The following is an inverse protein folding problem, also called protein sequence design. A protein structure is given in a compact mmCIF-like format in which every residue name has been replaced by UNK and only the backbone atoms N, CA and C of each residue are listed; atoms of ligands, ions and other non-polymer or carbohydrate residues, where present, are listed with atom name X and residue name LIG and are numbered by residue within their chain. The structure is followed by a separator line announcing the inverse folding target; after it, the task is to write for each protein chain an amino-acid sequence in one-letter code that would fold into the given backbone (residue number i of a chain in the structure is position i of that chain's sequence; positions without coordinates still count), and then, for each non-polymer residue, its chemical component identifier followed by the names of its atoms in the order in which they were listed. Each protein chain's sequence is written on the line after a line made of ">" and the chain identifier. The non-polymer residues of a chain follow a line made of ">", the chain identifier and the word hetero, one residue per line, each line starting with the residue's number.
data_IF_164641780989
#
_entry.id   IF_164641780989
#
_cell.length_a   1.000
_cell.length_b   1.000
_cell.length_c   1.000
_cell.angle_alpha   90.00
_cell.angle_beta   90.00
_cell.angle_gamma   90.00
#
_symmetry.space_group_name_H-M   'P 1'
#
loop_
_entity.id
_entity.type
_entity.pdbx_description
1 polymer ?
#
# COMPACT_ATOMS: atom_id res chain seq x y z
N UNK A 1 42.59 -2.54 20.66
CA UNK A 1 42.25 -3.71 20.92
C UNK A 1 41.48 -4.26 19.79
N UNK A 2 41.77 -5.14 19.10
CA UNK A 2 41.37 -5.40 18.14
C UNK A 2 39.62 -5.98 18.04
N UNK A 3 39.08 -4.42 17.79
CA UNK A 3 37.38 -5.22 17.21
C UNK A 3 37.00 -6.74 16.91
N UNK A 4 36.95 -7.85 17.63
CA UNK A 4 36.26 -8.59 16.59
C UNK A 4 35.26 -8.35 15.94
N UNK A 5 35.19 -8.14 14.76
CA UNK A 5 33.95 -8.31 14.21
C UNK A 5 32.66 -9.28 14.17
N UNK A 6 32.30 -9.43 14.51
CA UNK A 6 30.79 -10.64 14.86
C UNK A 6 30.53 -10.77 13.70
N UNK A 7 30.84 -11.78 12.56
CA UNK A 7 30.65 -12.35 11.39
C UNK A 7 29.59 -13.64 11.17
N UNK A 8 28.24 -13.57 12.32
CA UNK A 8 27.64 -14.57 12.61
C UNK A 8 26.75 -14.74 11.32
N UNK A 9 26.04 -13.91 10.25
CA UNK A 9 25.67 -14.02 9.46
C UNK A 9 26.71 -14.65 8.25
N UNK A 10 26.97 -13.91 8.12
CA UNK A 10 28.46 -14.76 6.72
C UNK A 10 28.57 -16.06 7.07
N UNK A 11 28.66 -16.91 8.60
CA UNK A 11 29.03 -17.67 8.98
C UNK A 11 27.89 -19.18 8.80
N UNK A 12 26.96 -18.78 9.20
CA UNK A 12 25.24 -19.13 9.20
C UNK A 12 24.56 -19.46 7.30
N UNK A 13 24.77 -17.98 6.96
CA UNK A 13 24.04 -17.55 6.12
C UNK A 13 25.05 -17.53 4.37
N UNK A 14 24.34 -18.41 3.47
CA UNK A 14 25.04 -17.53 2.10
C UNK A 14 24.59 -17.01 0.92
N UNK A 15 24.57 -15.49 0.97
CA UNK A 15 23.84 -14.82 -0.18
C UNK A 15 23.76 -15.45 -1.30
N UNK A 16 22.36 -14.60 -2.23
CA UNK A 16 22.20 -15.37 -3.36
C UNK A 16 22.12 -13.91 -4.31
N UNK A 17 21.15 -13.86 -5.06
CA UNK A 17 20.02 -12.91 -6.07
C UNK A 17 19.41 -11.49 -4.71
N UNK A 18 19.54 -10.53 -5.21
CA UNK A 18 18.14 -9.69 -4.95
C UNK A 18 17.14 -10.14 -5.16
N UNK A 19 16.16 -9.71 -4.55
CA UNK A 19 14.69 -9.76 -4.80
C UNK A 19 13.82 -8.43 -4.82
N UNK A 20 14.31 -7.94 -4.38
CA UNK A 20 13.15 -6.36 -3.78
C UNK A 20 14.51 -5.70 -3.29
N UNK A 21 14.44 -4.04 -3.36
CA UNK A 21 14.76 -3.12 -2.88
C UNK A 21 14.08 -2.10 -2.13
N UNK A 22 13.98 -1.40 -1.05
CA UNK A 22 13.78 -0.90 0.18
C UNK A 22 14.30 0.66 -0.02
N UNK A 23 13.56 2.18 1.03
CA UNK A 23 14.73 3.08 0.94
C UNK A 23 16.38 2.64 1.64
N UNK A 24 16.07 1.68 2.60
CA UNK A 24 17.84 1.52 3.25
C UNK A 24 18.17 -0.18 3.73
N UNK A 25 17.01 -0.76 2.69
CA UNK A 25 17.06 -2.31 3.03
C UNK A 25 17.58 -2.98 1.26
N UNK A 26 17.76 -3.67 1.11
CA UNK A 26 17.75 -4.96 -0.14
C UNK A 26 17.30 -6.56 0.86
N UNK A 27 16.15 -6.98 -0.20
CA UNK A 27 16.00 -8.28 0.47
C UNK A 27 16.69 -9.11 -0.61
N UNK A 28 17.71 -9.80 -0.05
CA UNK A 28 18.34 -11.31 -1.18
C UNK A 28 18.09 -12.61 -0.64
N UNK A 29 17.85 -13.43 -2.00
CA UNK A 29 17.73 -14.83 -1.60
C UNK A 29 18.90 -15.45 -0.57
N UNK A 30 19.00 -16.56 0.25
CA UNK A 30 19.85 -16.79 1.15
C UNK A 30 19.16 -17.83 1.35
N UNK A 31 21.07 -19.00 1.84
CA UNK A 31 20.86 -20.14 2.11
C UNK A 31 21.60 -20.66 3.54
N UNK A 32 21.10 -21.33 4.24
CA UNK A 32 21.69 -21.49 5.63
C UNK A 32 22.30 -22.73 5.32
N UNK A 33 23.65 -22.67 5.55
CA UNK A 33 24.85 -23.56 4.92
C UNK A 33 24.43 -25.31 5.51
N UNK A 34 24.33 -24.77 6.83
CA UNK A 34 24.60 -26.47 7.36
C UNK A 34 23.11 -27.10 6.71
N UNK A 35 21.91 -26.10 7.17
CA UNK A 35 20.41 -27.07 6.57
C UNK A 35 20.03 -27.27 5.55
N UNK A 36 20.85 -26.19 4.45
CA UNK A 36 20.45 -26.15 2.86
C UNK A 36 19.18 -25.51 2.58
N UNK A 37 18.21 -24.98 3.63
CA UNK A 37 17.15 -24.33 3.72
C UNK A 37 16.82 -22.87 3.30
N UNK A 38 16.49 -22.30 1.95
CA UNK A 38 16.31 -21.36 1.59
C UNK A 38 15.68 -20.54 2.24
N UNK A 39 15.81 -19.05 2.29
CA UNK A 39 15.26 -17.91 2.84
C UNK A 39 15.30 -16.45 2.29
N UNK A 40 14.54 -15.46 2.66
CA UNK A 40 14.94 -14.11 2.37
C UNK A 40 15.56 -13.45 3.82
N UNK A 41 16.66 -13.00 3.11
CA UNK A 41 17.23 -12.11 3.89
C UNK A 41 17.28 -10.32 3.72
N UNK A 42 16.20 -9.82 4.28
CA UNK A 42 16.39 -8.33 4.12
C UNK A 42 17.60 -7.53 5.13
N UNK A 43 18.30 -7.08 4.41
CA UNK A 43 19.71 -6.50 5.01
C UNK A 43 19.51 -5.25 5.11
N UNK A 44 19.75 -4.36 6.03
CA UNK A 44 19.13 -3.04 6.54
C UNK A 44 20.69 -2.86 6.80
N UNK A 45 20.87 -1.39 6.34
CA UNK A 45 21.81 -0.56 6.75
C UNK A 45 21.96 0.18 7.62
N UNK A 46 22.68 0.33 9.02
CA UNK A 46 22.36 0.43 10.39
C UNK A 46 23.00 1.76 10.43
N UNK A 47 24.01 1.83 9.75
CA UNK A 47 24.94 2.91 9.51
C UNK A 47 24.37 4.24 8.88
N UNK A 48 23.10 4.07 7.79
CA UNK A 48 22.36 5.32 7.29
C UNK A 48 20.81 5.45 8.11
N UNK A 49 20.94 5.17 9.00
CA UNK A 49 19.68 4.93 9.87
C UNK A 49 19.63 6.10 10.82
N UNK A 50 18.79 6.86 10.87
CA UNK A 50 18.52 7.84 11.55
C UNK A 50 17.78 6.97 13.37
N UNK A 51 18.43 7.54 14.45
CA UNK A 51 17.61 7.18 15.78
C UNK A 51 16.42 6.66 15.95
N UNK A 52 15.72 7.31 15.37
CA UNK A 52 14.13 7.01 14.90
C UNK A 52 14.13 5.87 13.92
N UNK A 53 14.70 5.70 13.05
CA UNK A 53 14.31 4.65 12.43
C UNK A 53 14.95 3.30 12.80
N UNK A 54 16.24 3.45 13.65
CA UNK A 54 16.54 2.28 14.64
C UNK A 54 15.67 1.81 15.64
N UNK A 55 14.70 2.67 15.74
CA UNK A 55 13.59 2.15 17.01
C UNK A 55 12.49 1.34 16.65
N UNK A 56 11.85 1.95 15.03
CA UNK A 56 11.02 1.49 13.83
C UNK A 56 11.85 0.15 13.68
N UNK A 57 12.60 -0.19 13.28
CA UNK A 57 13.52 -1.17 13.44
C UNK A 57 13.59 -2.48 14.46
N UNK A 58 13.64 -1.98 15.87
CA UNK A 58 13.89 -2.97 16.74
C UNK A 58 12.15 -3.37 17.12
N UNK A 59 11.38 -2.53 16.56
CA UNK A 59 10.33 -2.92 16.85
C UNK A 59 9.41 -3.36 15.66
N UNK A 60 10.04 -3.31 14.46
CA UNK A 60 9.70 -4.51 13.44
C UNK A 60 9.82 -5.75 13.84
N UNK A 61 11.34 -5.72 14.44
CA UNK A 61 12.15 -7.54 14.75
C UNK A 61 11.17 -7.87 15.85
N UNK A 62 10.68 -7.18 16.57
CA UNK A 62 10.00 -7.78 17.91
C UNK A 62 8.68 -8.17 17.37
N UNK A 63 7.90 -7.57 16.55
CA UNK A 63 6.40 -8.29 16.29
C UNK A 63 6.85 -9.19 15.22
N UNK A 64 7.43 -9.11 14.38
CA UNK A 64 7.64 -10.40 12.82
C UNK A 64 8.33 -11.62 14.29
N UNK A 65 8.91 -11.66 14.99
CA UNK A 65 9.02 -12.48 16.25
C UNK A 65 8.05 -13.36 16.85
N UNK A 66 6.80 -12.22 17.14
CA UNK A 66 5.91 -12.60 17.75
C UNK A 66 4.94 -12.99 16.99
N UNK A 67 4.67 -12.68 15.66
CA UNK A 67 3.61 -13.29 14.57
C UNK A 67 4.19 -14.81 14.70
N UNK A 68 3.51 -15.50 14.78
CA UNK A 68 3.68 -17.11 14.14
C UNK A 68 2.17 -17.35 13.60
N UNK A 69 1.98 -17.56 12.48
CA UNK A 69 0.68 -17.60 11.44
C UNK A 69 1.00 -18.57 9.84
N UNK A 70 0.65 -19.32 9.55
CA UNK A 70 0.88 -19.98 7.99
C UNK A 70 0.31 -18.61 7.43
N UNK A 71 -0.62 -17.94 6.90
CA UNK A 71 -0.99 -16.38 6.67
C UNK A 71 0.18 -15.27 6.62
N UNK A 72 0.91 -15.59 7.53
CA UNK A 72 2.27 -14.03 7.80
C UNK A 72 3.53 -14.81 7.94
N UNK A 73 4.38 -13.87 6.62
CA UNK A 73 5.66 -14.52 6.42
C UNK A 73 6.43 -14.05 7.79
N UNK A 74 6.92 -15.40 7.79
CA UNK A 74 7.58 -15.45 9.15
C UNK A 74 9.27 -15.24 9.54
N UNK A 75 9.78 -14.36 10.45
CA UNK A 75 10.79 -14.06 11.02
C UNK A 75 11.57 -15.36 11.49
N UNK A 76 12.64 -15.84 11.19
CA UNK A 76 13.31 -17.35 11.59
C UNK A 76 14.56 -16.60 12.45
N UNK A 77 15.41 -15.80 11.72
CA UNK A 77 16.47 -15.12 12.72
C UNK A 77 16.17 -13.39 12.64
N UNK A 78 16.91 -13.05 13.47
CA UNK A 78 17.31 -11.71 13.48
C UNK A 78 18.98 -11.90 14.07
N UNK A 79 19.79 -10.87 13.07
CA UNK A 79 21.01 -11.17 12.99
C UNK A 79 22.13 -9.37 13.24
N UNK A 80 22.28 -9.08 14.19
CA UNK A 80 22.69 -7.23 14.27
C UNK A 80 24.73 -7.49 14.11
N UNK A 81 25.26 -6.75 13.09
CA UNK A 81 25.98 -7.01 12.91
C UNK A 81 26.65 -5.57 12.40
N UNK A 82 28.23 -5.19 12.26
CA UNK A 82 28.43 -3.79 12.55
C UNK A 82 28.20 -3.43 11.14
N UNK A 83 27.10 -2.47 11.13
CA UNK A 83 26.52 -1.25 10.06
C UNK A 83 25.94 -1.93 9.32
N UNK A 84 25.26 -3.64 9.80
CA UNK A 84 24.02 -4.07 9.20
C UNK A 84 23.58 -4.74 10.26
N UNK A 85 21.98 -5.18 9.58
CA UNK A 85 21.11 -6.01 10.41
C UNK A 85 20.48 -6.84 9.59
N UNK A 86 20.53 -8.45 9.70
CA UNK A 86 19.62 -9.03 8.51
C UNK A 86 18.48 -9.65 9.66
N UNK A 87 17.43 -9.57 8.48
CA UNK A 87 16.02 -10.41 9.35
C UNK A 87 15.54 -10.85 8.00
N UNK A 88 15.91 -12.61 8.77
CA UNK A 88 16.00 -13.77 7.69
C UNK A 88 14.39 -14.38 7.88
N UNK A 89 13.67 -14.35 6.37
CA UNK A 89 12.18 -14.53 6.65
C UNK A 89 12.03 -15.55 5.90
N UNK A 90 10.60 -16.37 5.73
CA UNK A 90 10.73 -17.06 4.87
C UNK A 90 10.87 -16.68 3.35
N UNK A 91 10.94 -17.50 2.70
CA UNK A 91 11.29 -17.31 1.01
C UNK A 91 9.94 -17.69 0.48
N UNK A 92 9.06 -16.30 -0.28
CA UNK A 92 7.84 -16.48 -0.52
C UNK A 92 8.59 -16.15 -2.40
N UNK A 93 7.59 -16.94 -3.14
CA UNK A 93 8.02 -17.48 -4.53
C UNK A 93 7.29 -17.27 -5.35
N UNK A 94 5.78 -16.63 -5.12
CA UNK A 94 4.41 -16.73 -5.81
C UNK A 94 4.35 -15.52 -6.23
N UNK A 95 5.01 -14.41 -6.12
CA UNK A 95 4.70 -12.90 -6.25
C UNK A 95 3.47 -12.46 -5.33
N UNK A 96 3.20 -11.23 -5.99
CA UNK A 96 2.22 -9.98 -5.32
C UNK A 96 0.34 -10.93 -5.84
N UNK A 97 -0.35 -11.53 -4.82
CA UNK A 97 -1.50 -11.96 -5.28
C UNK A 97 -2.25 -11.45 -6.41
N UNK A 98 -2.39 -10.34 -6.47
CA UNK A 98 -3.08 -9.36 -7.28
C UNK A 98 -2.49 -9.59 -9.00
N UNK A 99 -1.49 -10.11 -9.14
CA UNK A 99 -0.31 -10.38 -10.57
C UNK A 99 -0.87 -11.63 -11.17
N UNK A 100 -1.31 -12.65 -9.72
CA UNK A 100 -1.45 -14.22 -10.09
C UNK A 100 -2.69 -13.84 -10.31
N UNK A 101 -3.72 -13.57 -9.81
CA UNK A 101 -5.02 -13.20 -9.71
C UNK A 101 -5.59 -12.93 -11.50
N UNK A 102 -4.50 -11.75 -12.23
CA UNK A 102 -4.76 -11.69 -13.60
C UNK A 102 -4.03 -12.18 -14.44
N UNK A 103 -3.29 -13.49 -14.31
CA UNK A 103 -3.02 -14.84 -14.70
C UNK A 103 -3.50 -16.16 -15.15
N UNK A 104 -4.58 -15.71 -14.17
CA UNK A 104 -5.74 -17.06 -14.42
C UNK A 104 -6.90 -17.04 -15.14
N UNK A 105 -6.84 -17.97 -16.07
CA UNK A 105 -7.44 -18.26 -16.49
C UNK A 105 -9.10 -18.22 -16.09
N UNK A 106 -9.39 -18.43 -14.57
CA UNK A 106 -10.74 -18.37 -14.18
C UNK A 106 -10.44 -17.79 -12.98
N UNK A 107 -11.61 -16.95 -12.34
CA UNK A 107 -11.75 -15.71 -10.87
C UNK A 107 -13.07 -15.58 -11.10
N UNK A 108 -13.24 -16.03 -9.53
CA UNK A 108 -14.98 -15.72 -9.35
C UNK A 108 -14.63 -15.02 -7.79
N UNK A 109 -15.91 -14.86 -7.02
CA UNK A 109 -16.44 -13.92 -5.87
C UNK A 109 -15.76 -15.49 -4.92
N UNK A 110 -15.75 -16.36 -5.32
CA UNK A 110 -15.77 -18.03 -4.51
C UNK A 110 -14.02 -17.80 -4.02
N UNK A 111 -13.05 -17.60 -5.39
CA UNK A 111 -12.09 -17.13 -5.30
C UNK A 111 -11.74 -16.06 -4.28
N UNK A 112 -12.34 -14.81 -4.55
CA UNK A 112 -11.40 -13.57 -3.72
C UNK A 112 -12.75 -13.60 -2.49
N UNK A 113 -13.31 -14.34 -1.84
CA UNK A 113 -13.54 -14.90 -0.71
C UNK A 113 -12.86 -16.02 0.22
N UNK A 114 -12.02 -16.73 -0.80
CA UNK A 114 -10.70 -17.68 -0.17
C UNK A 114 -9.35 -16.38 0.01
N UNK A 115 -9.56 -15.89 -0.90
CA UNK A 115 -7.97 -14.63 -0.32
C UNK A 115 -8.39 -13.86 0.18
N UNK A 116 -9.78 -13.14 0.62
CA UNK A 116 -10.20 -12.51 1.57
C UNK A 116 -10.17 -13.26 3.40
N UNK A 117 -10.49 -14.60 3.25
CA UNK A 117 -10.57 -15.30 4.59
C UNK A 117 -8.78 -15.09 5.06
N UNK A 118 -8.14 -15.89 4.03
CA UNK A 118 -6.41 -15.80 4.62
C UNK A 118 -6.13 -14.86 5.08
N UNK A 119 -6.13 -13.69 4.65
CA UNK A 119 -5.97 -11.91 4.61
C UNK A 119 -6.85 -12.11 6.17
N UNK A 120 -7.81 -12.19 6.59
CA UNK A 120 -8.70 -11.85 7.76
C UNK A 120 -8.16 -12.79 8.77
N UNK A 121 -7.78 -13.77 8.56
CA UNK A 121 -6.46 -14.74 9.24
C UNK A 121 -5.70 -14.57 10.15
N UNK A 122 -4.58 -13.84 8.77
CA UNK A 122 -3.49 -13.33 8.96
C UNK A 122 -4.02 -12.12 10.18
N UNK A 123 -4.63 -11.44 9.56
CA UNK A 123 -4.85 -9.69 10.40
C UNK A 123 -5.74 -9.98 11.79
N UNK A 124 -6.65 -11.15 11.84
CA UNK A 124 -7.13 -11.59 13.25
C UNK A 124 -5.76 -12.46 14.15
N UNK A 125 -5.06 -12.67 13.94
CA UNK A 125 -3.81 -13.64 14.45
C UNK A 125 -2.87 -11.62 14.92
N UNK A 126 -2.82 -10.76 14.33
CA UNK A 126 -2.14 -9.88 14.53
C UNK A 126 -2.67 -9.56 15.55
N UNK A 127 -4.29 -9.19 15.16
CA UNK A 127 -4.48 -8.27 16.60
C UNK A 127 -4.86 -8.97 17.74
N UNK A 128 -5.13 -10.20 18.21
CA UNK A 128 -5.01 -11.50 19.13
C UNK A 128 -3.23 -11.20 19.69
N UNK A 129 -2.57 -10.96 18.85
CA UNK A 129 -1.15 -10.54 20.09
C UNK A 129 -1.05 -9.03 20.20
N UNK A 130 -2.00 -8.17 19.84
CA UNK A 130 -1.83 -7.32 20.16
C UNK A 130 -0.98 -6.01 19.10
N UNK A 131 -1.13 -6.41 17.63
CA UNK A 131 -0.53 -5.59 16.49
C UNK A 131 -1.80 -4.93 15.95
N UNK A 132 -1.20 -4.12 15.18
CA UNK A 132 -1.50 -3.45 14.20
C UNK A 132 -0.78 -2.94 13.15
N UNK A 133 -1.25 -3.69 11.83
CA UNK A 133 -0.65 -3.92 10.58
C UNK A 133 -0.26 -2.19 10.00
N UNK A 134 -1.48 -1.74 9.92
CA UNK A 134 -1.57 0.01 9.53
C UNK A 134 -1.11 0.37 8.00
N UNK A 135 -0.69 -0.83 7.38
CA UNK A 135 -0.40 -0.80 5.88
C UNK A 135 -0.72 -1.67 5.01
N UNK A 136 -1.64 -2.11 5.13
CA UNK A 136 -2.50 -3.62 4.50
C UNK A 136 -2.88 -2.98 3.09
N UNK A 137 -2.46 -3.53 1.92
CA UNK A 137 -2.23 -3.05 0.73
C UNK A 137 -1.80 -4.37 -0.07
N UNK A 138 -2.38 -4.18 -1.65
CA UNK A 138 -2.07 -5.24 -2.78
C UNK A 138 -0.83 -5.69 -2.33
N UNK A 139 0.31 -4.87 -2.46
CA UNK A 139 1.81 -5.02 -2.03
C UNK A 139 2.31 -6.09 -1.43
N UNK A 140 1.55 -5.62 0.14
CA UNK A 140 1.90 -6.48 1.25
C UNK A 140 1.56 -7.75 1.32
N UNK A 141 0.58 -8.25 -0.02
CA UNK A 141 -0.05 -9.95 0.34
C UNK A 141 0.53 -10.60 -1.00
N UNK A 142 1.31 -11.78 -0.47
CA UNK A 142 2.11 -12.86 -1.34
C UNK A 142 1.32 -13.65 -1.08
N UNK A 143 2.33 -14.33 -2.39
CA UNK A 143 1.89 -15.86 -2.38
C UNK A 143 3.25 -16.74 -1.98
N UNK A 144 2.92 -17.75 -1.34
CA UNK A 144 3.81 -18.45 -0.59
C UNK A 144 4.67 -19.26 -2.16
N UNK A 145 3.92 -19.36 -2.65
CA UNK A 145 4.94 -20.23 -4.00
C UNK A 145 4.04 -19.77 -5.47
N UNK A 146 4.33 -20.40 -6.56
CA UNK A 146 3.60 -20.43 -7.86
C UNK A 146 2.50 -21.54 -8.16
N UNK A 147 2.76 -22.76 -6.86
CA UNK A 147 1.86 -23.44 -6.67
C UNK A 147 -0.02 -23.25 -7.00
N UNK A 148 -0.60 -23.67 -7.42
CA UNK A 148 -1.93 -23.65 -7.85
C UNK A 148 -2.60 -24.06 -6.39
N UNK A 149 -3.10 -22.98 -5.76
CA UNK A 149 -3.71 -23.10 -4.04
C UNK A 149 -2.49 -22.73 -3.28
N UNK A 150 -1.35 -22.16 -3.46
CA UNK A 150 -0.94 -21.69 -2.68
C UNK A 150 -1.34 -20.69 -2.03
N UNK A 151 -0.64 -20.69 -0.90
CA UNK A 151 -1.10 -19.85 0.69
C UNK A 151 -1.15 -18.43 0.29
N UNK A 152 -2.08 -17.61 0.82
CA UNK A 152 -1.47 -15.78 0.79
C UNK A 152 -1.01 -15.87 2.14
N UNK A 153 0.03 -14.80 2.02
CA UNK A 153 1.24 -14.26 3.04
C UNK A 153 1.04 -13.12 3.22
N UNK A 154 0.76 -12.50 4.31
CA UNK A 154 0.92 -10.86 4.59
C UNK A 154 2.06 -10.43 5.07
N UNK A 155 2.79 -9.38 4.42
CA UNK A 155 4.24 -9.26 4.29
C UNK A 155 4.18 -7.51 5.18
N UNK A 156 5.60 -7.61 5.53
CA UNK A 156 5.68 -5.81 5.75
C UNK A 156 4.92 -4.87 6.93
N UNK A 157 5.71 -5.71 8.03
CA UNK A 157 5.50 -5.07 9.31
C UNK A 157 6.33 -3.49 9.84
N UNK A 158 6.86 -2.63 8.50
CA UNK A 158 8.00 -1.82 8.80
C UNK A 158 7.40 -0.83 9.59
N UNK A 159 5.64 -0.50 9.32
CA UNK A 159 4.71 0.38 9.80
C UNK A 159 4.15 -0.18 11.18
N UNK A 160 4.38 -1.63 11.63
CA UNK A 160 3.05 -2.11 12.33
C UNK A 160 3.54 -1.01 13.87
N UNK A 161 2.36 -1.41 15.29
CA UNK A 161 2.38 -1.15 16.03
C UNK A 161 2.09 -2.24 17.02
N UNK A 162 2.19 -2.05 18.11
CA UNK A 162 2.18 -2.66 19.57
C UNK A 162 0.91 -1.83 19.89
N UNK A 163 -0.08 -2.24 20.37
CA UNK A 163 -1.33 -2.00 21.20
C UNK A 163 -2.18 -3.00 22.63
N UNK A 164 -1.98 -2.23 23.80
CA UNK A 164 -2.51 -2.68 24.41
C UNK A 164 -4.07 -2.77 24.54
N UNK A 165 -4.10 -3.85 24.79
CA UNK A 165 -5.88 -4.79 24.52
C UNK A 165 -6.82 -4.13 23.28
N UNK A 166 -7.59 -2.74 23.69
CA UNK A 166 -8.34 -2.57 23.06
C UNK A 166 -8.04 -0.96 23.36
N UNK A 167 -7.01 -0.49 24.06
CA UNK A 167 -6.84 0.95 23.54
C UNK A 167 -6.62 1.64 22.36
N UNK A 168 -7.09 2.39 22.47
CA UNK A 168 -6.52 3.48 20.82
C UNK A 168 -5.91 4.47 20.99
N UNK A 169 -4.80 5.04 20.98
CA UNK A 169 -3.87 5.96 20.75
C UNK A 169 -4.00 6.66 19.38
N UNK A 170 -3.50 8.18 19.66
CA UNK A 170 -2.75 8.85 18.53
C UNK A 170 -1.38 8.27 18.19
N UNK A 171 -1.38 7.11 16.98
CA UNK A 171 0.23 6.66 16.74
C UNK A 171 1.10 7.05 15.43
N UNK A 172 0.47 8.57 14.92
CA UNK A 172 0.71 9.00 13.75
C UNK A 172 -0.26 8.54 12.84
N UNK A 173 0.38 9.97 11.81
CA UNK A 173 0.24 9.32 10.20
C UNK A 173 0.85 8.18 9.67
N UNK A 174 0.10 7.30 9.35
CA UNK A 174 1.30 6.05 8.44
C UNK A 174 0.13 5.53 8.03
N UNK A 175 0.49 5.02 6.79
CA UNK A 175 0.11 4.20 6.06
C UNK A 175 -0.56 4.41 4.43
N UNK A 176 -0.53 3.71 3.31
CA UNK A 176 -0.51 4.44 2.31
C UNK A 176 -1.93 5.03 1.54
N UNK A 177 -1.77 6.18 0.98
CA UNK A 177 -3.28 6.98 0.96
C UNK A 177 -4.85 6.39 0.45
N UNK A 178 -4.81 5.38 -0.23
CA UNK A 178 -5.82 4.73 -0.98
C UNK A 178 -6.29 4.13 0.03
N UNK A 179 -5.86 3.35 0.74
CA UNK A 179 -5.74 2.50 2.53
C UNK A 179 -6.42 2.96 3.31
N UNK A 180 -5.74 4.61 3.45
CA UNK A 180 -6.04 4.58 5.15
C UNK A 180 -7.62 4.97 5.66
N UNK A 181 -7.57 4.95 6.77
CA UNK A 181 -9.18 4.59 7.05
C UNK A 181 -9.40 6.25 7.99
N UNK A 182 -10.61 6.68 7.68
CA UNK A 182 -11.31 8.07 8.41
C UNK A 182 -11.13 8.15 9.38
N UNK A 183 -10.60 7.58 10.51
CA UNK A 183 -10.01 8.64 12.03
C UNK A 183 -8.57 8.54 11.92
N UNK A 184 -7.73 7.64 10.81
CA UNK A 184 -6.31 7.90 10.94
C UNK A 184 -6.49 9.51 9.95
N UNK A 185 -7.25 9.88 9.09
CA UNK A 185 -6.88 10.95 8.18
C UNK A 185 -7.69 11.99 8.90
N UNK A 186 -8.95 12.03 10.05
CA UNK A 186 -9.28 13.05 11.23
C UNK A 186 -8.20 13.38 12.25
N UNK A 187 -7.47 12.74 12.26
CA UNK A 187 -6.00 12.23 13.28
C UNK A 187 -6.75 12.11 14.89
N UNK A 188 -7.36 10.96 14.91
CA UNK A 188 -8.83 10.74 15.81
C UNK A 188 -7.55 9.90 16.64
N UNK A 189 -7.87 9.62 17.78
CA UNK A 189 -7.17 7.93 18.03
C UNK A 189 -7.77 6.91 17.82
N UNK A 190 -7.00 5.85 16.93
CA UNK A 190 -7.54 4.60 16.48
C UNK A 190 -6.24 3.51 16.99
N UNK A 191 -6.78 2.21 16.32
CA UNK A 191 -6.26 1.16 16.60
C UNK A 191 -6.59 -0.18 15.92
N UNK A 192 -6.82 -1.52 16.25
CA UNK A 192 -7.42 -2.48 15.34
C UNK A 192 -7.82 -2.21 14.15
N UNK A 193 -9.33 -1.30 14.39
CA UNK A 193 -10.00 -0.82 13.52
C UNK A 193 -9.60 -0.84 11.86
N UNK A 194 -8.54 -0.03 11.90
CA UNK A 194 -7.81 0.27 10.56
C UNK A 194 -7.49 -0.37 9.83
N UNK A 195 -7.16 -1.68 10.00
CA UNK A 195 -6.87 -2.81 9.41
C UNK A 195 -7.86 -3.16 8.73
N UNK A 196 -8.69 -3.94 9.06
CA UNK A 196 -10.55 -4.06 8.83
C UNK A 196 -11.00 -2.75 7.77
N UNK A 197 -10.65 -1.59 7.80
CA UNK A 197 -11.01 -0.86 7.00
C UNK A 197 -10.27 -0.81 5.06
N UNK A 198 -9.27 -1.27 5.68
CA UNK A 198 -7.80 -1.52 4.49
C UNK A 198 -7.91 -2.48 3.96
N UNK A 199 -9.01 -4.07 4.89
CA UNK A 199 -9.54 -5.31 4.40
C UNK A 199 -10.64 -4.95 3.14
N UNK A 200 -11.66 -3.88 3.68
CA UNK A 200 -12.50 -3.96 3.12
C UNK A 200 -12.26 -3.43 1.45
N UNK A 201 -11.17 -2.14 1.55
CA UNK A 201 -10.80 -1.42 -0.20
C UNK A 201 -10.42 -2.66 -0.31
N UNK A 202 -9.55 -3.16 -0.01
CA UNK A 202 -8.99 -4.75 -0.62
C UNK A 202 -10.00 -5.62 -1.54
N UNK A 203 -10.84 -6.03 -0.63
CA UNK A 203 -11.90 -7.03 -1.01
C UNK A 203 -12.72 -5.84 -1.56
N UNK A 204 -12.98 -5.10 -2.30
CA UNK A 204 -13.38 -4.04 -3.34
C UNK A 204 -12.54 -4.11 -4.75
N UNK A 205 -11.46 -4.17 -4.31
CA UNK A 205 -10.80 -4.19 -5.44
C UNK A 205 -10.80 -5.64 -5.85
N UNK A 206 -10.54 -6.78 -5.17
CA UNK A 206 -10.67 -7.86 -5.20
C UNK A 206 -12.15 -8.89 -6.20
N UNK A 207 -13.28 -7.75 -5.91
CA UNK A 207 -14.51 -8.32 -7.00
C UNK A 207 -14.42 -7.35 -8.41
N UNK A 208 -13.90 -6.54 -8.62
CA UNK A 208 -14.22 -5.27 -9.66
C UNK A 208 -13.22 -4.88 -10.12
N UNK A 209 -11.68 -5.23 -9.45
CA UNK A 209 -10.10 -4.59 -9.72
C UNK A 209 -10.17 -3.04 -9.91
N UNK A 210 -11.05 -2.17 -9.13
CA UNK A 210 -10.39 -0.64 -9.20
C UNK A 210 -10.59 -0.42 -7.59
N UNK A 211 -10.11 0.55 -7.01
CA UNK A 211 -10.58 0.93 -5.99
C UNK A 211 -11.44 1.96 -5.58
N UNK A 212 -12.24 1.34 -4.00
CA UNK A 212 -13.55 2.16 -4.02
C UNK A 212 -12.86 3.90 -3.55
N UNK A 213 -12.18 4.30 -3.39
CA UNK A 213 -11.59 5.39 -3.43
C UNK A 213 -10.35 5.88 -4.22
N UNK A 214 -11.04 6.83 -5.11
CA UNK A 214 -9.58 7.36 -6.55
C UNK A 214 -10.08 8.96 -6.30
N UNK A 215 -8.81 9.74 -6.74
CA UNK A 215 -8.68 11.06 -6.96
C UNK A 215 -7.41 11.33 -7.50
N UNK A 216 -7.03 12.32 -8.41
CA UNK A 216 -5.65 12.26 -8.35
C UNK A 216 -4.98 13.50 -7.70
N UNK A 217 -6.29 14.22 -7.17
CA UNK A 217 -5.65 15.36 -6.17
C UNK A 217 -6.06 14.42 -4.58
N UNK A 218 -5.40 14.36 -4.11
CA UNK A 218 -5.06 13.91 -2.32
C UNK A 218 -5.67 14.44 -1.34
N UNK A 219 -5.87 15.57 -1.32
CA UNK A 219 -6.94 16.42 -0.38
C UNK A 219 -8.98 15.94 -1.11
N UNK A 220 -8.82 15.62 -2.21
CA UNK A 220 -10.18 15.10 -2.59
C UNK A 220 -10.31 13.75 -2.43
N UNK A 221 -9.39 12.50 -2.56
CA UNK A 221 -9.12 12.09 -1.99
C UNK A 221 -9.33 11.39 -0.30
N UNK A 222 -9.29 12.00 0.32
CA UNK A 222 -9.17 12.54 1.98
C UNK A 222 -11.05 12.73 2.18
N UNK A 223 -11.28 13.32 1.42
CA UNK A 223 -12.35 14.03 1.88
C UNK A 223 -13.46 12.60 0.97
N UNK A 224 -13.07 12.03 0.53
CA UNK A 224 -14.19 10.80 -0.16
C UNK A 224 -13.72 9.83 0.60
N UNK A 225 -12.95 9.20 1.49
CA UNK A 225 -12.60 8.67 2.06
C UNK A 225 -13.25 8.49 3.73
N UNK A 226 -12.88 9.99 4.25
CA UNK A 226 -13.55 10.48 5.22
C UNK A 226 -15.17 10.69 5.59
N UNK A 227 -15.78 10.59 4.22
CA UNK A 227 -17.26 10.89 4.26
C UNK A 227 -18.02 9.34 3.31
N UNK A 228 -16.75 8.53 3.62
CA UNK A 228 -17.43 6.93 3.12
C UNK A 228 -17.82 7.37 2.02
N UNK A 229 -17.61 8.41 1.06
CA UNK A 229 -17.87 8.39 -0.09
C UNK A 229 -17.65 7.04 -1.74
N UNK A 230 -18.18 5.84 -1.53
CA UNK A 230 -18.31 4.83 -1.89
C UNK A 230 -19.51 4.69 -2.63
N UNK A 231 -19.29 3.80 -3.86
CA UNK A 231 -20.53 2.53 -4.35
C UNK A 231 -20.18 1.83 -5.15
N UNK A 232 -21.68 1.18 -5.91
CA UNK A 232 -21.01 -0.28 -6.83
C UNK A 232 -22.01 0.07 -7.96
N UNK A 233 -21.45 0.78 -8.94
CA UNK A 233 -21.71 1.22 -10.03
C UNK A 233 -22.16 0.01 -10.68
N UNK A 234 -23.16 -0.27 -11.96
CA UNK A 234 -23.33 -0.59 -13.02
C UNK A 234 -22.60 -0.22 -13.87
N UNK A 235 -22.03 -1.44 -14.90
CA UNK A 235 -22.72 -2.84 -15.06
C UNK A 235 -21.78 -4.02 -13.99
N UNK A 236 -20.53 -3.78 -13.59
CA UNK A 236 -19.49 -4.16 -12.78
C UNK A 236 -20.20 -4.77 -11.41
N UNK A 237 -20.62 -3.85 -10.96
CA UNK A 237 -21.78 -4.64 -9.23
C UNK A 237 -22.63 -5.68 -9.59
N UNK A 238 -23.77 -5.21 -10.24
CA UNK A 238 -24.81 -6.11 -11.09
C UNK A 238 -24.65 -7.33 -10.88
N UNK A 239 -23.70 -7.89 -10.87
CA UNK A 239 -23.90 -9.60 -10.92
C UNK A 239 -23.07 -9.71 -9.80
N UNK A 240 -22.54 -8.75 -8.89
CA UNK A 240 -21.68 -8.80 -7.34
C UNK A 240 -22.83 -9.43 -6.23
N UNK A 241 -22.92 -10.74 -5.62
CA UNK A 241 -23.69 -10.68 -4.67
C UNK A 241 -23.99 -9.70 -3.57
N UNK A 242 -25.62 -9.72 -3.02
CA UNK A 242 -25.73 -9.04 -2.13
C UNK A 242 -24.96 -9.42 -0.60
N UNK A 243 -24.28 -10.21 -0.19
CA UNK A 243 -23.47 -10.56 1.07
C UNK A 243 -22.14 -10.03 0.76
N UNK A 244 -21.50 -10.31 -0.58
CA UNK A 244 -20.01 -9.52 -0.72
C UNK A 244 -20.67 -7.96 -0.68
N UNK A 245 -21.25 -7.15 -1.00
CA UNK A 245 -21.84 -5.97 -0.91
C UNK A 245 -21.82 -5.75 0.38
N UNK A 246 -22.69 -6.32 1.33
CA UNK A 246 -22.42 -6.25 2.87
C UNK A 246 -21.32 -6.42 3.74
N UNK A 247 -20.61 -7.13 3.38
CA UNK A 247 -19.53 -7.04 4.05
C UNK A 247 -18.56 -6.55 3.70
N UNK A 248 -18.61 -5.62 2.69
CA UNK A 248 -17.69 -4.73 2.44
C UNK A 248 -18.08 -3.20 3.04
N UNK A 249 -19.76 -3.22 3.49
CA UNK A 249 -20.72 -2.10 4.07
C UNK A 249 -19.44 -2.28 5.25
N UNK A 250 -19.98 -3.61 5.90
CA UNK A 250 -19.51 -3.44 7.78
C UNK A 250 -17.86 -3.47 7.66
N UNK A 251 -17.19 -3.96 6.52
CA UNK A 251 -15.98 -2.83 7.04
C UNK A 251 -15.40 -1.53 6.34
N UNK A 252 -15.88 -1.17 5.66
CA UNK A 252 -15.80 0.29 5.08
C UNK A 252 -17.08 1.61 6.22
N UNK A 253 -17.56 1.10 7.13
CA UNK A 253 -18.08 1.47 8.23
C UNK A 253 -17.34 2.91 8.87
N UNK A 254 -17.36 4.08 8.45
CA UNK A 254 -16.92 5.29 8.87
C UNK A 254 -16.66 5.23 10.50
N UNK A 255 -17.69 4.95 11.44
CA UNK A 255 -17.07 4.88 12.64
C UNK A 255 -16.55 3.79 13.06
N UNK A 256 -15.31 3.47 13.50
CA UNK A 256 -14.53 2.40 14.09
C UNK A 256 -15.24 1.83 15.28
N UNK A 257 -15.66 1.77 16.11
CA UNK A 257 -16.31 0.99 16.76
C UNK A 257 -17.41 0.70 16.24
N UNK A 258 -18.51 1.06 14.94
CA UNK A 258 -19.41 -0.17 14.12
C UNK A 258 -18.56 -0.93 13.43
N UNK A 259 -17.32 -0.83 12.89
CA UNK A 259 -16.85 -1.69 12.00
C UNK A 259 -16.77 -2.99 12.74
N UNK A 260 -16.92 -4.04 11.24
CA UNK A 260 -16.61 -5.44 11.72
C UNK A 260 -15.23 -5.96 12.31
N UNK A 261 -15.47 -6.50 13.12
CA UNK A 261 -13.91 -7.39 13.54
C UNK A 261 -13.68 -8.19 12.33
N UNK A 262 -12.19 -8.65 12.52
CA UNK A 262 -11.71 -9.76 12.11
C UNK A 262 -12.53 -11.22 12.25
N UNK A 263 -12.70 -11.15 13.51
CA UNK A 263 -13.60 -12.41 13.72
C UNK A 263 -14.81 -12.25 13.73
N UNK A 264 -15.47 -11.53 13.31
CA UNK A 264 -16.99 -11.30 12.89
C UNK A 264 -17.00 -11.87 11.47
N UNK A 265 -15.70 -10.76 10.59
CA UNK A 265 -15.88 -10.85 9.46
C UNK A 265 -15.69 -12.44 8.87
N UNK A 266 -14.95 -13.17 9.80
CA UNK A 266 -14.53 -14.72 9.04
C UNK A 266 -16.12 -15.40 9.57
N UNK A 267 -16.67 -15.05 10.27
CA UNK A 267 -18.08 -15.69 10.27
C UNK A 267 -19.09 -14.95 9.61
N UNK A 268 -18.67 -13.90 8.57
CA UNK A 268 -20.04 -13.63 7.88
C UNK A 268 -20.42 -14.98 6.96
N UNK A 269 -21.75 -14.86 6.09
CA UNK A 269 -21.91 -15.43 5.28
C UNK A 269 -21.36 -16.01 3.63
N UNK A 270 -20.83 -14.48 3.16
CA UNK A 270 -20.42 -15.05 2.02
C UNK A 270 -18.49 -15.47 1.80
N UNK A 271 -18.04 -15.62 3.52
CA UNK A 271 -16.83 -16.10 3.82
C UNK A 271 -17.14 -17.72 4.83
N UNK A 272 -18.04 -17.10 5.44
CA UNK A 272 -17.64 -19.28 6.06
C UNK A 272 -18.48 -19.92 5.63
N UNK A 273 -19.63 -19.58 4.49
CA UNK A 273 -20.43 -20.53 3.38
C UNK A 273 -20.21 -19.97 2.44
N UNK A 274 -18.66 -19.61 1.98
CA UNK A 274 -18.56 -19.66 0.51
C UNK A 274 -19.31 -20.59 -0.70
N UNK A 275 -19.16 -21.87 -0.57
CA UNK A 275 -19.94 -22.69 -1.30
C UNK A 275 -21.42 -22.37 -1.56
N UNK A 276 -22.08 -22.35 -0.84
CA UNK A 276 -24.21 -21.51 -1.56
C UNK A 276 -24.12 -20.09 -1.19
N UNK A 277 -23.30 -19.26 -0.83
CA UNK A 277 -23.35 -17.80 -0.95
C UNK A 277 -21.99 -16.96 -1.84
N UNK A 278 -21.08 -17.31 -2.01
CA UNK A 278 -20.08 -16.43 -3.08
C UNK A 278 -20.45 -17.04 -4.46
N UNK A 279 -20.64 -16.41 -5.76
CA UNK A 279 -20.70 -16.71 -6.82
C UNK A 279 -19.82 -17.23 -7.58
N UNK A 280 -19.59 -18.08 -7.95
CA UNK A 280 -18.71 -19.71 -8.61
C UNK A 280 -18.85 -18.95 -10.07
N UNK A 281 -19.55 -17.35 -10.65
CA UNK A 281 -19.54 -17.20 -11.91
C UNK A 281 -17.74 -16.15 -11.93
N UNK A 282 -17.30 -16.84 -13.53
CA UNK A 282 -16.34 -16.47 -13.96
C UNK A 282 -16.45 -14.75 -14.10
N UNK A 283 -15.92 -13.93 -13.54
CA UNK A 283 -15.48 -12.59 -13.47
C UNK A 283 -14.72 -11.44 -14.69
N UNK A 284 -14.10 -12.11 -15.70
CA UNK A 284 -13.31 -11.28 -17.14
C UNK A 284 -13.01 -9.72 -16.93
N UNK A 285 -14.48 -9.03 -16.40
CA UNK A 285 -14.05 -7.39 -16.50
C UNK A 285 -12.96 -7.34 -15.25
N UNK A 286 -13.34 -8.05 -14.11
CA UNK A 286 -12.43 -7.59 -13.13
C UNK A 286 -11.49 -8.10 -13.43
N UNK A 287 -10.69 -9.23 -13.95
CA UNK A 287 -9.54 -9.32 -14.56
C UNK A 287 -8.83 -8.34 -15.38
N UNK A 288 -9.73 -8.08 -16.62
CA UNK A 288 -8.98 -6.90 -17.15
C UNK A 288 -9.11 -5.71 -16.57
N UNK A 289 -9.86 -5.23 -15.65
CA UNK A 289 -9.72 -4.01 -14.96
C UNK A 289 -8.27 -4.16 -13.84
N UNK A 290 -8.00 -5.08 -13.38
CA UNK A 290 -6.76 -5.27 -12.56
C UNK A 290 -5.43 -5.34 -12.91
N UNK A 291 -5.45 -5.82 -14.49
CA UNK A 291 -4.60 -5.37 -15.04
C UNK A 291 -4.35 -3.91 -15.49
N UNK A 292 -4.68 -3.32 -15.61
CA UNK A 292 -4.76 -1.90 -15.85
C UNK A 292 -4.34 -1.09 -14.49
N UNK A 293 -4.98 -1.96 -12.71
CA UNK A 293 -4.68 -1.57 -11.60
C UNK A 293 -2.99 -1.73 -11.43
N UNK A 294 -2.86 -2.55 -11.70
CA UNK A 294 -1.55 -3.15 -11.54
C UNK A 294 -0.26 -2.75 -12.36
N UNK A 295 -1.16 -2.69 -13.78
CA UNK A 295 0.37 -1.66 -14.51
C UNK A 295 0.32 -0.05 -14.39
N UNK A 296 -0.52 0.46 -13.03
CA UNK A 296 -0.77 1.94 -12.80
C UNK A 296 -0.01 1.93 -11.82
N UNK A 297 -0.10 0.75 -10.77
CA UNK A 297 0.47 0.89 -9.76
C UNK A 297 2.24 0.66 -9.68
N UNK A 298 2.43 -0.05 -10.64
CA UNK A 298 3.82 -0.42 -10.87
C UNK A 298 4.71 0.77 -11.64
N UNK A 299 3.82 1.38 -12.27
CA UNK A 299 4.65 2.75 -13.00
C UNK A 299 4.69 3.87 -11.99
N UNK A 300 3.54 4.27 -10.84
CA UNK A 300 3.99 4.66 -10.14
C UNK A 300 4.90 4.41 -8.93
N UNK A 301 5.39 3.47 -9.18
CA UNK A 301 6.39 2.48 -8.25
C UNK A 301 7.99 3.16 -9.02
N UNK A 302 7.75 2.82 -10.07
CA UNK A 302 8.76 3.34 -10.73
C UNK A 302 9.09 4.84 -11.26
N UNK A 303 8.27 4.87 -11.13
CA UNK A 303 8.38 6.91 -11.19
C UNK A 303 9.04 7.12 -9.46
N UNK A 304 8.55 6.75 -8.90
CA UNK A 304 8.94 7.06 -7.46
C UNK A 304 10.71 6.59 -7.40
N UNK A 305 10.63 5.73 -7.54
CA UNK A 305 12.11 5.15 -7.44
C UNK A 305 13.02 6.01 -8.31
N UNK A 306 12.71 5.95 -9.53
CA UNK A 306 13.77 7.05 -10.48
C UNK A 306 13.79 8.84 -9.74
N UNK A 307 12.48 9.32 -9.08
CA UNK A 307 12.69 10.53 -8.54
C UNK A 307 13.49 10.59 -7.51
N UNK A 308 13.79 9.50 -6.58
CA UNK A 308 14.19 9.03 -5.49
C UNK A 308 16.12 9.11 -5.60
N UNK A 309 16.54 8.22 -6.84
CA UNK A 309 17.32 8.09 -7.41
C UNK A 309 18.01 9.48 -8.13
N UNK A 310 17.13 10.06 -9.12
CA UNK A 310 17.74 11.14 -9.70
C UNK A 310 17.81 12.52 -8.20
N UNK A 311 17.33 12.98 -7.20
CA UNK A 311 17.27 13.33 -6.24
C UNK A 311 18.71 12.96 -4.95
N UNK A 312 19.07 11.53 -5.33
CA UNK A 312 20.64 11.02 -4.52
C UNK A 312 21.71 11.76 -5.35
N UNK A 313 21.55 11.70 -7.18
CA UNK A 313 22.14 12.04 -7.88
C UNK A 313 22.23 13.85 -8.05
N UNK A 314 21.52 14.53 -7.75
CA UNK A 314 21.78 16.07 -7.97
C UNK A 314 21.96 16.62 -6.39
N UNK A 315 22.11 15.36 -5.28
CA UNK A 315 22.70 16.01 -3.93
C UNK A 315 24.64 15.41 -4.44
N UNK A 316 24.59 15.28 -5.20
CA UNK A 316 26.49 15.02 -5.53
C UNK A 316 26.86 16.35 -6.42
N UNK A 317 26.47 17.00 -6.86
CA UNK A 317 27.02 18.35 -7.34
C UNK A 317 26.89 19.34 -6.77
N UNK A 318 27.18 19.51 -5.47
CA UNK A 318 27.32 20.27 -4.17
C UNK A 318 28.78 20.78 -3.89
N UNK A 319 29.30 19.45 -3.84
CA UNK A 319 30.46 19.01 -3.32
C UNK A 319 32.10 19.10 -4.02
N UNK A 320 32.28 19.95 -4.88
CA UNK A 320 33.32 19.71 -5.71
C UNK A 320 33.81 21.24 -6.15
N UNK A 321 34.26 22.33 -4.72
CA UNK A 321 35.13 23.44 -4.72
C UNK A 321 35.67 23.51 -5.91
N UNK A 322 35.68 24.47 -6.82
CA UNK A 322 36.28 24.70 -7.99
C UNK A 322 37.25 25.55 -6.94
N UNK A 323 38.68 25.28 -7.25
CA UNK A 323 39.87 26.19 -6.98
C UNK A 323 39.82 27.83 -7.56
N UNK A 324 39.44 28.69 -7.60
CA UNK A 324 40.07 29.87 -8.61
C UNK A 324 41.41 29.61 -9.20
N UNK A 325 41.28 29.74 -10.52
CA UNK A 325 42.59 30.56 -11.68
C UNK A 325 41.99 31.20 -12.59
N UNK A 326 42.27 32.49 -12.37
CA UNK A 326 41.95 33.62 -13.20
C UNK A 326 42.91 33.42 -14.53
N UNK A 327 42.46 33.91 -15.46
CA UNK A 327 43.01 34.63 -16.70
C UNK A 327 42.95 34.11 -17.94
N UNK A 328 42.98 34.80 -18.62
CA UNK A 328 43.29 34.98 -20.14
C UNK A 328 42.20 33.89 -21.22
N UNK A 329 41.45 35.32 -21.89
CA UNK A 329 41.17 35.00 -23.25
C UNK A 329 41.91 34.84 -24.85
N UNK A 330 41.31 33.84 -25.28
CA UNK A 330 42.11 33.77 -26.88
C UNK A 330 41.26 32.63 -27.68
N UNK A 331 40.61 33.67 -28.70
CA UNK A 331 39.66 32.99 -29.75
C UNK A 331 40.43 31.74 -31.01
N UNK A 332 39.65 31.04 -31.30
CA UNK A 332 39.95 29.63 -32.17
C UNK A 332 38.46 29.06 -32.65
N UNK A 333 38.76 29.47 -34.21
CA UNK A 333 37.54 28.65 -34.89
C UNK A 333 37.90 27.15 -35.33
N UNK A 334 37.33 26.42 -36.16
CA UNK A 334 36.02 25.99 -36.58
C UNK A 334 35.70 24.31 -36.61
N UNK A 335 34.77 23.94 -37.61
CA UNK A 335 33.75 23.17 -37.09
C UNK A 335 34.43 21.86 -38.34
N UNK A 336 34.10 20.62 -37.98
CA UNK A 336 33.89 19.59 -38.83
C UNK A 336 32.68 18.84 -39.09
N UNK A 337 32.05 19.69 -40.62
CA UNK A 337 30.89 19.03 -41.63
C UNK A 337 31.30 17.50 -41.68
N UNK A 338 30.94 16.41 -42.37
CA UNK A 338 30.04 15.55 -43.78
C UNK A 338 29.63 14.34 -43.15
N UNK A 339 28.58 13.72 -43.58
CA UNK A 339 27.68 13.67 -43.93
C UNK A 339 27.01 12.36 -44.40
N UNK A 340 25.45 12.46 -43.84
CA UNK A 340 24.96 11.30 -45.30
C UNK A 340 23.55 12.06 -45.41
N UNK A 341 22.85 12.33 -46.42
CA UNK A 341 21.71 12.06 -46.99
C UNK A 341 20.41 11.60 -47.39
N UNK A 342 19.60 12.06 -47.86
CA UNK A 342 18.39 12.45 -47.37
C UNK A 342 16.95 11.53 -48.64
N UNK A 343 15.96 11.88 -47.35
CA UNK A 343 14.68 11.27 -47.87
C UNK A 343 13.70 11.19 -46.86
N UNK A 344 12.48 12.41 -47.23
CA UNK A 344 11.33 12.90 -47.71
C UNK A 344 10.19 13.54 -47.27
N UNK A 345 9.86 14.89 -47.28
CA UNK A 345 8.52 15.41 -47.24
C UNK A 345 7.67 15.04 -45.97
N UNK A 346 7.01 16.33 -45.26
CA UNK A 346 6.27 17.33 -46.12
C UNK A 346 5.41 17.71 -44.70
N UNK A 347 5.72 19.37 -44.18
CA UNK A 347 4.11 19.80 -43.68
C UNK A 347 3.90 19.25 -42.56
N UNK A 348 3.38 20.29 -41.27
CA UNK A 348 3.77 22.07 -41.16
C UNK A 348 3.03 22.43 -40.28
N UNK A 349 3.91 23.38 -39.67
CA UNK A 349 3.34 24.55 -38.81
C UNK A 349 1.98 24.60 -38.30
N UNK A 350 1.78 24.66 -37.12
CA UNK A 350 0.59 25.37 -36.69
C UNK A 350 0.89 26.50 -35.33
N UNK A 351 0.85 27.60 -35.46
CA UNK A 351 1.33 28.89 -34.86
C UNK A 351 0.13 28.26 -33.56
N UNK A 352 0.60 29.08 -32.13
CA UNK A 352 -0.55 29.31 -31.31
C UNK A 352 -0.74 30.92 -31.34
N UNK A 353 -2.16 30.97 -31.21
CA UNK A 353 -2.89 32.13 -30.35
C UNK A 353 -3.10 32.47 -29.59
N UNK A 354 -2.74 33.27 -28.14
CA UNK A 354 -2.94 33.46 -27.33
C UNK A 354 -4.12 33.88 -27.46
N UNK A 355 -5.75 34.04 -26.87
CA UNK A 355 -6.38 35.44 -26.55
C UNK A 355 -6.71 35.88 -24.93
N UNK A 356 -7.27 36.95 -24.56
CA UNK A 356 -6.72 37.64 -23.41
C UNK A 356 -9.06 38.13 -22.88
N UNK A 357 -8.78 37.86 -21.81
CA UNK A 357 -10.25 38.20 -21.42
C UNK A 357 -10.43 39.67 -20.89
N UNK A 358 -11.80 39.72 -20.78
CA UNK A 358 -12.67 40.72 -20.52
C UNK A 358 -14.26 39.70 -20.04
N UNK A 359 -14.76 39.91 -18.78
CA UNK A 359 -14.89 41.22 -17.87
C UNK A 359 -16.38 41.53 -18.42
N UNK A 360 -17.49 41.32 -17.41
CA UNK A 360 -18.76 41.58 -17.37
C UNK A 360 -19.81 41.01 -16.55
N UNK A 361 -19.98 42.20 -15.57
CA UNK A 361 -20.71 41.67 -14.16
C UNK A 361 -22.15 41.64 -14.19
N UNK A 362 -23.14 40.97 -13.64
CA UNK A 362 -24.40 41.46 -13.08
C UNK A 362 -25.02 40.86 -12.01
N UNK A 363 -25.13 41.81 -11.04
CA UNK A 363 -25.31 41.63 -9.84
C UNK A 363 -26.72 41.81 -9.52
N UNK A 364 -27.50 40.83 -7.88
CA UNK A 364 -28.55 41.53 -7.51
C UNK A 364 -29.90 40.57 -7.58
N UNK A 365 -30.41 40.00 -6.50
CA UNK A 365 -31.26 40.15 -5.42
C UNK A 365 -31.68 39.06 -4.61
N UNK A 366 -32.41 38.87 -3.56
CA UNK A 366 -32.90 37.63 -2.77
C UNK A 366 -34.26 38.14 -2.63
N UNK A 367 -35.19 36.93 -1.85
CA UNK A 367 -36.34 37.70 -1.21
C UNK A 367 -36.60 35.89 -0.54
N UNK A 368 -36.31 36.17 1.17
CA UNK A 368 -37.22 36.64 2.18
C UNK A 368 -38.51 35.68 2.46
N UNK A 369 -39.00 34.65 2.83
CA UNK A 369 -39.29 34.56 4.41
C UNK A 369 -40.74 34.79 4.57
N UNK A 370 -41.54 33.76 5.17
CA UNK A 370 -42.95 33.37 5.49
C UNK A 370 -42.91 32.68 6.83
N UNK A 371 -43.00 33.22 7.61
CA UNK A 371 -43.00 32.70 9.32
C UNK A 371 -44.33 32.07 9.33
N UNK A 372 -44.45 30.98 10.46
CA UNK A 372 -45.94 30.99 11.26
C UNK A 372 -45.75 30.40 12.40
N UNK A 373 -46.22 30.33 13.75
CA UNK A 373 -45.87 30.01 14.94
C UNK A 373 -47.13 28.80 15.40
N UNK A 374 -46.72 28.33 16.34
CA UNK A 374 -47.59 28.11 17.52
C UNK A 374 -47.75 26.27 17.84
N UNK A 375 -47.55 25.85 18.89
CA UNK A 375 -48.02 25.88 19.96
C UNK A 375 -47.28 25.17 20.98
N UNK A 376 -47.14 25.58 22.58
CA UNK A 376 -46.93 24.94 23.31
C UNK A 376 -47.67 23.57 23.82
N UNK A 377 -46.94 22.97 24.13
CA UNK A 377 -47.14 22.08 25.61
C UNK A 377 -46.65 20.74 25.83
N UNK A 378 -45.52 20.98 27.06
CA UNK A 378 -45.60 19.80 28.52
C UNK A 378 -45.67 21.06 29.63
N UNK A 379 -45.63 20.22 30.87
CA UNK A 379 -45.50 19.10 31.27
C UNK A 379 -46.60 18.65 32.14
N UNK A 380 -46.47 17.09 32.24
CA UNK A 380 -46.55 16.34 33.45
C UNK A 380 -46.13 15.01 34.14
N UNK A 381 -45.44 15.09 35.51
CA UNK A 381 -44.92 14.26 35.88
C UNK A 381 -45.85 13.56 37.18
N UNK A 382 -45.87 12.66 37.68
CA UNK A 382 -46.21 11.94 38.97
C UNK A 382 -47.39 10.98 38.85
N UNK A 383 -47.03 9.57 39.27
CA UNK A 383 -48.06 8.24 38.99
C UNK A 383 -47.24 7.17 38.62
#
# INVERSE_FOLDING_TARGET
>A
MATITCTRFTEEYQLFEELGKGAFSVVRRCVKVLAGQEYAAKIINTKKLSARDHQKLEREARICRLLKHPNIVRLHDSISEEGHHYLIFDLVTGGELFEDIVAREYYSEADASHCIQQILEAVLHCHQMGVVHRDLKPENLLLASKLKGAAVKLADFGLAIEVEGEQQAWFGFAGTPGYLSPEVLRKDPYGKPVDLWACGVILYILLVGYPPFWDEDQHRLYQQIKAGAYDFPSPEWDTVTPEAKDLINKMLTINPSKRITAAEALKHPWISHRSTVASCMHRQETVDCLKKFNARRKLKGAILTTMLATRNFSGRWWDLRVPNISCTVLLGASPCRISMGPQARSLGRVRATEDFKTGGLGHLHPEAAGAERSASQRPTRKG
#
